data_IF_196049676977
#
_entry.id   IF_196049676977
#
_cell.length_a   1.000
_cell.length_b   1.000
_cell.length_c   1.000
_cell.angle_alpha   90.00
_cell.angle_beta   90.00
_cell.angle_gamma   90.00
#
_symmetry.space_group_name_H-M   'P 1'
#
loop_
_entity.id
_entity.type
_entity.pdbx_description
1 polymer ?
#
# COMPACT_ATOMS: atom_id res chain seq x y z
N UNK A 1 -1.44 22.11 -1.66
CA UNK A 1 -2.68 21.57 -2.81
C UNK A 1 -2.91 20.09 -1.66
N UNK A 2 -4.35 20.41 -0.72
CA UNK A 2 -4.41 19.00 0.00
C UNK A 2 -5.94 20.03 1.17
N UNK A 3 -7.02 20.02 0.39
CA UNK A 3 -8.13 20.13 0.96
C UNK A 3 -8.69 18.45 1.76
N UNK A 4 -8.47 18.55 2.48
CA UNK A 4 -9.01 16.88 2.82
C UNK A 4 -10.23 16.63 2.25
N UNK A 5 -10.75 17.26 1.68
CA UNK A 5 -12.77 17.27 1.19
C UNK A 5 -12.08 17.23 0.03
N UNK A 6 -10.99 17.52 -1.12
CA UNK A 6 -10.55 16.61 -2.02
C UNK A 6 -10.37 15.44 -2.18
N UNK A 7 -9.50 14.74 -1.17
CA UNK A 7 -9.20 13.84 -0.84
C UNK A 7 -10.60 12.41 -1.11
N UNK A 8 -11.28 13.36 0.00
CA UNK A 8 -12.74 12.48 0.62
C UNK A 8 -13.21 12.35 -1.21
N UNK A 9 -13.58 12.94 -1.83
CA UNK A 9 -14.28 13.45 -3.46
C UNK A 9 -13.50 12.39 -3.95
N UNK A 10 -12.10 12.08 -4.64
CA UNK A 10 -11.66 11.24 -5.12
C UNK A 10 -11.95 10.03 -4.68
N UNK A 11 -11.83 9.47 -3.41
CA UNK A 11 -12.07 8.16 -2.93
C UNK A 11 -13.52 8.09 -3.25
N UNK A 12 -14.25 8.46 -3.23
CA UNK A 12 -15.76 8.26 -3.55
C UNK A 12 -16.51 8.17 -5.06
N UNK A 13 -15.76 8.81 -5.84
CA UNK A 13 -15.43 8.90 -6.85
C UNK A 13 -14.88 7.49 -7.63
N UNK A 14 -14.01 6.71 -6.71
CA UNK A 14 -13.14 6.08 -7.97
C UNK A 14 -13.27 4.50 -7.10
N UNK A 15 -14.15 4.40 -5.49
CA UNK A 15 -14.59 3.67 -4.85
C UNK A 15 -15.52 2.71 -5.64
N UNK A 16 -15.59 1.54 -6.23
CA UNK A 16 -16.48 1.19 -6.82
C UNK A 16 -15.99 0.90 -8.61
N UNK A 17 -15.07 2.24 -8.95
CA UNK A 17 -14.93 2.10 -10.61
C UNK A 17 -14.32 0.71 -10.99
N UNK A 18 -14.82 0.34 -12.14
CA UNK A 18 -14.16 -0.78 -12.80
C UNK A 18 -12.83 -0.15 -13.68
N UNK A 19 -11.78 -1.25 -13.54
CA UNK A 19 -10.45 -0.91 -13.77
C UNK A 19 -9.78 -2.34 -14.86
N UNK A 20 -10.04 -2.09 -16.08
CA UNK A 20 -9.64 -3.30 -16.77
C UNK A 20 -10.27 -5.01 -16.35
N UNK A 21 -11.77 -4.62 -16.05
CA UNK A 21 -12.30 -5.88 -15.33
C UNK A 21 -12.72 -6.02 -14.12
N UNK A 22 -11.77 -4.97 -13.07
CA UNK A 22 -11.43 -5.43 -11.90
C UNK A 22 -12.16 -4.36 -11.06
N UNK A 23 -13.22 -4.49 -9.70
CA UNK A 23 -13.39 -3.42 -8.82
C UNK A 23 -13.00 -2.79 -8.39
N UNK A 24 -12.20 -1.47 -8.91
CA UNK A 24 -11.20 -0.86 -7.72
C UNK A 24 -11.70 -0.27 -6.49
N UNK A 25 -11.15 -0.54 -5.07
CA UNK A 25 -11.24 -0.10 -3.82
C UNK A 25 -10.71 0.54 -3.34
N UNK A 26 -10.94 1.77 -3.00
CA UNK A 26 -10.49 3.39 -2.61
C UNK A 26 -10.24 3.83 -1.52
N UNK A 27 -9.24 3.48 -0.84
CA UNK A 27 -9.81 3.89 1.03
C UNK A 27 -8.75 5.06 1.09
N UNK A 28 -8.70 5.80 2.26
CA UNK A 28 -7.50 6.60 2.98
C UNK A 28 -6.43 5.88 2.93
N UNK A 29 -4.98 5.25 2.60
CA UNK A 29 -4.16 5.44 3.09
C UNK A 29 -3.56 5.85 4.69
N UNK A 30 -3.55 4.71 5.21
CA UNK A 30 -2.51 4.38 6.65
C UNK A 30 -1.40 5.01 6.55
N UNK A 31 -0.92 5.93 7.41
CA UNK A 31 0.58 6.10 7.10
C UNK A 31 1.21 5.23 6.83
N UNK A 32 2.47 5.57 5.67
CA UNK A 32 3.58 4.53 6.12
C UNK A 32 4.50 4.28 7.05
N UNK A 33 3.86 3.94 7.45
CA UNK A 33 5.00 3.20 8.69
C UNK A 33 6.27 2.76 7.87
N UNK A 34 7.79 3.33 8.32
CA UNK A 34 8.98 2.64 7.53
C UNK A 34 9.46 1.77 8.15
N UNK A 35 8.52 0.48 7.28
CA UNK A 35 9.10 -0.99 7.72
C UNK A 35 10.15 -1.31 6.75
N UNK A 36 10.95 -0.38 6.60
CA UNK A 36 12.77 -1.04 6.48
C UNK A 36 13.67 -1.70 7.55
N UNK A 37 12.25 -2.87 8.40
CA UNK A 37 12.99 -3.37 8.84
C UNK A 37 13.04 -5.24 7.99
N UNK A 38 14.67 -4.67 7.42
CA UNK A 38 15.64 -5.75 6.85
C UNK A 38 14.72 -6.89 6.82
N UNK A 39 14.09 -7.24 5.54
CA UNK A 39 14.32 -8.39 4.83
C UNK A 39 15.88 -8.97 5.16
N UNK A 40 16.38 -9.58 6.09
CA UNK A 40 17.35 -9.77 6.18
C UNK A 40 17.54 -11.34 6.53
N UNK A 41 18.11 -11.78 4.99
CA UNK A 41 18.20 -13.02 4.82
C UNK A 41 17.93 -13.89 6.10
N UNK A 42 17.03 -15.24 5.64
CA UNK A 42 17.10 -16.62 6.78
C UNK A 42 18.23 -16.79 6.77
N UNK A 43 18.63 -17.26 7.66
CA UNK A 43 19.94 -17.80 8.44
C UNK A 43 19.91 -19.06 7.77
N UNK A 44 20.91 -19.64 7.15
CA UNK A 44 21.43 -20.74 6.39
C UNK A 44 22.75 -20.79 6.46
N UNK A 45 22.59 -21.30 7.84
CA UNK A 45 23.80 -22.22 8.89
C UNK A 45 24.38 -23.31 7.35
N UNK A 46 25.51 -22.83 6.96
CA UNK A 46 26.24 -24.46 6.72
C UNK A 46 27.63 -23.77 5.84
N UNK A 47 29.09 -24.85 6.28
CA UNK A 47 30.00 -24.67 5.94
C UNK A 47 30.88 -24.18 6.16
N UNK A 48 31.77 -24.71 7.99
CA UNK A 48 32.95 -25.56 7.74
C UNK A 48 34.48 -25.87 7.22
N UNK A 49 35.20 -24.86 7.99
CA UNK A 49 36.44 -24.98 7.62
C UNK A 49 36.78 -25.56 8.86
#
# INVERSE_FOLDING_TARGET
>A
MSSEDEETAAIEALDGAEWMGRDLKVNKAKPREDNRRSFGGGGRRNNRY
#
